data_IF_666276597047
#
_entry.id   IF_666276597047
#
_cell.length_a   1.000
_cell.length_b   1.000
_cell.length_c   1.000
_cell.angle_alpha   90.00
_cell.angle_beta   90.00
_cell.angle_gamma   90.00
#
_symmetry.space_group_name_H-M   'P 1'
#
loop_
_entity.id
_entity.type
_entity.pdbx_description
1 polymer ?
#
# COMPACT_ATOMS: atom_id res chain seq x y z
N UNK A 1 -4.55 -44.24 -11.01
CA UNK A 1 -4.18 -42.79 -11.78
C UNK A 1 -4.78 -42.16 -10.95
N UNK A 2 -5.92 -42.47 -10.20
CA UNK A 2 -6.99 -41.99 -8.95
C UNK A 2 -6.28 -41.34 -8.08
N UNK A 3 -5.58 -42.10 -7.26
CA UNK A 3 -5.37 -42.76 -6.22
C UNK A 3 -3.75 -42.15 -5.47
N UNK A 4 -3.32 -41.68 -6.69
CA UNK A 4 -2.07 -40.96 -6.14
C UNK A 4 -2.30 -39.45 -6.18
N UNK A 5 -3.10 -39.21 -6.98
CA UNK A 5 -3.89 -37.39 -7.31
C UNK A 5 -4.56 -37.13 -5.85
N UNK A 6 -5.52 -38.06 -5.61
CA UNK A 6 -6.04 -38.62 -3.98
C UNK A 6 -5.32 -37.67 -2.70
N UNK A 7 -3.55 -38.93 -3.04
CA UNK A 7 -2.89 -38.71 -1.88
C UNK A 7 -1.99 -37.31 -1.95
N UNK A 8 -1.96 -36.79 -3.01
CA UNK A 8 -1.49 -35.21 -3.27
C UNK A 8 -2.12 -34.24 -2.43
N UNK A 9 -3.35 -34.55 -3.32
CA UNK A 9 -4.67 -33.20 -2.42
C UNK A 9 -4.62 -33.23 -0.89
N UNK A 10 -4.57 -34.65 -0.92
CA UNK A 10 -4.91 -34.62 1.16
C UNK A 10 -3.61 -34.15 1.57
N UNK A 11 -2.10 -34.76 0.72
CA UNK A 11 -0.87 -34.45 1.35
C UNK A 11 -0.97 -32.72 1.87
N UNK A 12 -1.13 -31.89 0.35
CA UNK A 12 -1.19 -30.80 0.33
C UNK A 12 -2.17 -29.95 1.78
N UNK A 13 -3.26 -30.45 1.70
CA UNK A 13 -3.98 -30.18 2.55
C UNK A 13 -3.95 -29.92 3.80
N UNK A 14 -3.16 -31.42 3.96
CA UNK A 14 -3.04 -31.73 5.35
C UNK A 14 -1.52 -30.93 5.95
N UNK A 15 -0.56 -30.70 5.00
CA UNK A 15 0.60 -29.52 5.00
C UNK A 15 -0.43 -28.23 5.63
N UNK A 16 -1.10 -27.31 4.61
CA UNK A 16 -2.38 -26.46 5.25
C UNK A 16 -2.64 -26.27 6.45
N UNK A 17 -2.51 -27.35 7.18
CA UNK A 17 -3.90 -27.27 8.40
C UNK A 17 -2.97 -26.80 9.53
N UNK A 18 -1.50 -27.36 9.56
CA UNK A 18 -0.58 -27.43 10.46
C UNK A 18 0.26 -26.15 10.25
N UNK A 19 -0.22 -25.04 9.05
CA UNK A 19 0.37 -23.61 9.90
C UNK A 19 -0.09 -23.57 11.24
N UNK A 20 0.66 -23.30 12.05
CA UNK A 20 0.70 -22.85 13.30
C UNK A 20 0.62 -21.20 13.12
N UNK A 21 -0.45 -21.03 13.38
CA UNK A 21 -0.92 -19.37 13.44
C UNK A 21 0.17 -18.52 14.18
N UNK A 22 1.05 -18.29 14.35
CA UNK A 22 2.30 -17.83 14.62
C UNK A 22 1.70 -16.21 14.91
N UNK A 23 1.61 -15.81 16.24
CA UNK A 23 0.86 -14.32 16.66
C UNK A 23 1.38 -13.25 15.52
N UNK A 24 0.07 -12.38 15.15
CA UNK A 24 -0.02 -12.20 14.13
C UNK A 24 1.16 -10.98 13.74
N UNK A 25 2.42 -10.90 12.94
CA UNK A 25 3.07 -9.65 13.28
C UNK A 25 2.49 -8.32 12.75
N UNK A 26 2.80 -7.41 13.43
CA UNK A 26 2.33 -6.06 13.11
C UNK A 26 1.67 -5.84 11.35
N UNK A 27 0.75 -5.88 11.18
CA UNK A 27 0.21 -5.47 9.91
C UNK A 27 1.43 -4.52 8.64
N UNK A 28 1.45 -4.43 7.59
CA UNK A 28 2.55 -4.44 7.02
C UNK A 28 1.89 -2.65 6.40
N UNK A 29 0.43 -2.67 6.35
CA UNK A 29 -0.43 -1.79 6.24
C UNK A 29 -1.85 -1.63 7.17
N UNK A 30 -2.56 -0.80 7.16
CA UNK A 30 -4.09 -1.07 8.16
C UNK A 30 -4.79 -1.36 6.44
N UNK A 31 -5.59 -0.47 6.20
CA UNK A 31 -6.20 -0.78 5.09
C UNK A 31 -5.56 -0.22 3.77
N UNK A 32 -4.98 0.99 3.94
CA UNK A 32 -3.74 1.94 2.71
C UNK A 32 -2.75 2.40 3.52
N UNK A 33 -3.23 2.97 4.68
CA UNK A 33 -2.27 3.26 5.26
C UNK A 33 -0.85 2.43 5.88
N UNK A 34 0.00 3.09 5.41
CA UNK A 34 1.35 2.18 6.04
C UNK A 34 1.41 2.53 6.99
N UNK A 35 1.98 1.01 8.05
CA UNK A 35 2.28 0.91 9.40
C UNK A 35 3.87 0.68 9.90
N UNK A 36 4.48 0.82 11.08
CA UNK A 36 6.04 0.42 11.10
C UNK A 36 5.76 -1.32 11.04
N UNK A 37 5.03 -1.78 10.87
CA UNK A 37 5.32 -3.28 10.79
C UNK A 37 6.33 -3.52 9.98
N UNK A 38 6.85 -5.18 9.90
CA UNK A 38 7.91 -5.52 8.64
C UNK A 38 7.55 -6.94 8.60
N UNK A 39 7.78 -7.58 8.42
CA UNK A 39 7.82 -9.25 7.76
C UNK A 39 9.29 -10.20 8.55
N UNK A 40 8.77 -10.67 9.36
CA UNK A 40 9.84 -11.40 10.07
C UNK A 40 10.66 -12.56 8.58
N UNK A 41 12.01 -12.48 9.46
CA UNK A 41 12.63 -12.91 8.04
C UNK A 41 12.47 -14.75 7.75
N UNK A 42 12.77 -14.65 6.44
CA UNK A 42 12.05 -15.40 5.43
C UNK A 42 10.56 -15.77 5.39
N UNK A 43 9.88 -15.14 6.05
CA UNK A 43 8.37 -15.26 5.30
C UNK A 43 8.20 -14.22 4.10
N UNK A 44 6.84 -14.58 3.47
CA UNK A 44 6.32 -13.81 2.41
C UNK A 44 4.57 -13.03 2.86
N UNK A 45 4.65 -12.92 2.24
CA UNK A 45 2.66 -12.28 2.49
C UNK A 45 2.91 -11.51 0.51
N UNK A 46 1.76 -12.47 0.39
CA UNK A 46 0.94 -11.85 -1.15
C UNK A 46 -0.66 -11.44 -0.84
N UNK A 47 -0.67 -9.96 -1.22
CA UNK A 47 -1.82 -9.24 -1.22
C UNK A 47 -2.40 -9.00 -2.90
N UNK A 48 -3.90 -8.87 -2.97
CA UNK A 48 -4.34 -7.93 -3.94
C UNK A 48 -4.88 -7.46 -3.90
N UNK A 49 -5.57 -6.14 -4.31
CA UNK A 49 -6.06 -4.85 -3.69
C UNK A 49 -6.86 -4.30 -5.34
N UNK A 50 -7.72 -4.66 -4.90
CA UNK A 50 -8.90 -4.39 -6.02
C UNK A 50 -9.24 -2.95 -6.48
N UNK A 51 -9.37 -2.51 -7.44
CA UNK A 51 -9.54 -0.46 -7.49
C UNK A 51 -10.80 -0.69 -8.31
N UNK A 52 -10.86 0.53 -8.80
CA UNK A 52 -11.89 1.09 -9.13
C UNK A 52 -11.83 0.34 -10.72
N UNK A 53 -12.68 0.35 -11.30
CA UNK A 53 -13.09 -0.01 -13.12
C UNK A 53 -12.55 -1.34 -13.43
N UNK A 54 -12.49 -2.36 -11.79
CA UNK A 54 -12.24 -3.96 -11.82
C UNK A 54 -10.72 -3.80 -12.24
N UNK A 55 -9.87 -3.01 -11.53
CA UNK A 55 -8.48 -3.09 -11.65
C UNK A 55 -8.15 -4.01 -10.73
N UNK A 56 -6.86 -5.30 -10.49
CA UNK A 56 -6.13 -5.57 -9.23
C UNK A 56 -5.02 -4.96 -9.21
N UNK A 57 -4.10 -5.00 -8.35
CA UNK A 57 -2.74 -5.17 -7.78
C UNK A 57 -2.44 -6.24 -7.06
N UNK A 58 -2.26 -7.12 -7.69
CA UNK A 58 -1.03 -7.93 -6.91
C UNK A 58 0.03 -7.43 -6.26
N UNK A 59 0.52 -7.87 -5.63
CA UNK A 59 2.09 -7.71 -4.40
C UNK A 59 1.94 -8.89 -3.77
N UNK A 60 3.57 -9.21 -4.06
CA UNK A 60 4.41 -9.86 -3.20
C UNK A 60 5.39 -9.10 -2.38
N UNK A 61 5.41 -9.16 -1.05
CA UNK A 61 6.23 -8.73 0.16
C UNK A 61 6.95 -10.20 0.44
N UNK A 62 8.93 -10.01 0.76
CA UNK A 62 9.60 -10.67 1.51
C UNK A 62 9.93 -10.12 3.18
N UNK A 63 10.12 -10.92 3.80
CA UNK A 63 11.11 -10.61 4.69
C UNK A 63 12.71 -11.13 4.32
N UNK A 64 13.70 -10.28 4.05
CA UNK A 64 15.14 -10.76 4.24
C UNK A 64 15.46 -10.41 5.26
N UNK A 65 15.18 -9.54 6.13
CA UNK A 65 15.46 -9.62 7.88
C UNK A 65 14.50 -9.44 8.29
N UNK A 66 14.58 -9.42 9.90
CA UNK A 66 13.11 -9.26 10.88
C UNK A 66 12.66 -7.31 10.70
N UNK A 67 13.76 -6.28 10.06
CA UNK A 67 13.53 -5.12 9.99
C UNK A 67 13.87 -4.98 8.77
N UNK A 68 13.83 -5.29 7.73
CA UNK A 68 13.89 -5.31 6.29
C UNK A 68 13.37 -5.97 5.39
N UNK A 69 12.26 -5.77 4.82
CA UNK A 69 11.16 -6.66 3.64
C UNK A 69 11.21 -5.58 2.15
N UNK A 70 10.98 -6.21 1.44
CA UNK A 70 11.05 -5.75 0.11
C UNK A 70 9.91 -6.23 -0.75
N UNK A 71 9.22 -5.61 -1.53
CA UNK A 71 8.38 -6.09 -2.11
C UNK A 71 8.04 -5.75 -3.69
N UNK A 72 7.30 -6.80 -4.41
CA UNK A 72 6.96 -6.25 -6.32
C UNK A 72 5.60 -6.04 -6.01
N UNK A 73 4.90 -5.42 -6.84
CA UNK A 73 3.40 -4.94 -7.58
C UNK A 73 3.16 -4.81 -8.76
N UNK A 74 2.33 -5.35 -9.18
CA UNK A 74 1.51 -5.13 -10.67
C UNK A 74 0.56 -4.47 -10.78
N UNK A 75 0.17 -3.60 -11.31
CA UNK A 75 -1.35 -2.82 -11.88
C UNK A 75 -1.95 -3.42 -13.18
N UNK A 76 -2.89 -4.44 -12.77
CA UNK A 76 -3.49 -4.43 -14.09
C UNK A 76 -4.81 -3.72 -13.93
N UNK A 77 -5.67 -2.78 -14.99
CA UNK A 77 -6.66 -2.27 -15.30
C UNK A 77 -7.67 -3.49 -16.07
N UNK A 78 -9.02 -2.89 -15.15
CA UNK A 78 -10.62 -3.98 -16.32
C UNK A 78 -10.05 -5.30 -16.34
N UNK A 79 -9.62 -5.80 -15.38
CA UNK A 79 -9.12 -7.41 -14.83
C UNK A 79 -10.73 -7.60 -15.66
N UNK A 80 -11.44 -7.61 -14.14
CA UNK A 80 -12.64 -7.43 -13.88
C UNK A 80 -13.47 -6.03 -14.58
N UNK A 81 -14.89 -7.29 -15.37
CA UNK A 81 -15.71 -6.48 -16.19
C UNK A 81 -15.89 -6.68 -17.37
N UNK A 82 -16.49 -5.87 -18.45
CA UNK A 82 -16.50 -5.78 -19.76
C UNK A 82 -15.35 -6.03 -20.80
N UNK A 83 -14.34 -4.67 -20.07
CA UNK A 83 -13.84 -3.92 -20.83
C UNK A 83 -12.53 -5.01 -20.93
N UNK A 84 -11.20 -4.40 -22.12
CA UNK A 84 -10.32 -5.51 -22.00
C UNK A 84 -9.02 -5.00 -21.49
N UNK A 85 -8.47 -6.31 -20.69
CA UNK A 85 -7.74 -5.90 -19.62
C UNK A 85 -6.90 -5.24 -20.10
N UNK A 86 -5.63 -4.31 -19.24
CA UNK A 86 -4.34 -3.88 -19.49
C UNK A 86 -3.26 -3.42 -18.49
N UNK A 87 -2.32 -3.50 -18.78
CA UNK A 87 -1.31 -3.10 -17.97
C UNK A 87 -1.59 -1.66 -17.20
N UNK A 88 -1.10 -0.92 -16.56
CA UNK A 88 -0.64 0.34 -16.51
C UNK A 88 0.70 0.86 -16.53
N UNK A 89 1.63 0.31 -16.19
CA UNK A 89 3.25 0.52 -16.51
C UNK A 89 4.16 -1.16 -16.91
N UNK A 90 4.71 -1.32 -17.78
CA UNK A 90 5.51 -2.33 -18.41
C UNK A 90 6.40 -2.76 -17.02
N UNK A 91 6.81 -1.87 -16.27
CA UNK A 91 7.48 -2.24 -15.28
C UNK A 91 7.17 -2.47 -14.08
N UNK A 92 7.05 -3.49 -13.37
CA UNK A 92 7.04 -3.59 -11.88
C UNK A 92 7.23 -2.66 -10.96
N UNK A 93 6.03 -2.45 -10.28
CA UNK A 93 6.60 -1.29 -8.88
C UNK A 93 7.28 -2.05 -7.75
N UNK A 94 7.62 -1.21 -7.21
CA UNK A 94 8.41 -1.61 -5.58
C UNK A 94 8.21 -1.27 -4.61
N UNK A 95 8.30 -2.15 -3.52
CA UNK A 95 7.99 -1.84 -1.90
C UNK A 95 9.23 -1.81 -1.46
N UNK A 96 9.87 -1.30 -0.36
CA UNK A 96 10.89 -1.27 0.42
C UNK A 96 10.45 -0.58 1.46
N UNK A 97 10.89 -1.55 2.92
CA UNK A 97 10.44 -0.88 4.39
C UNK A 97 12.05 -1.43 4.96
N UNK A 98 12.41 -0.56 5.85
CA UNK A 98 13.40 -1.24 6.63
C UNK A 98 13.49 -0.12 7.83
N UNK A 99 12.77 -1.08 8.57
CA UNK A 99 12.98 -0.58 10.63
C UNK A 99 13.74 0.03 11.46
N UNK A 100 14.16 1.43 11.36
CA UNK A 100 15.00 1.83 12.26
C UNK A 100 15.55 1.41 13.50
N UNK A 101 14.01 1.41 14.40
CA UNK A 101 14.04 1.26 15.72
C UNK A 101 12.31 0.19 15.99
N UNK A 102 13.24 -0.52 17.14
CA UNK A 102 11.94 -1.69 17.20
C UNK A 102 11.25 -0.87 18.33
N UNK A 103 9.57 -0.87 18.15
CA UNK A 103 8.99 -0.48 19.71
C UNK A 103 9.67 -1.83 20.67
N UNK A 104 9.55 -0.61 21.80
CA UNK A 104 9.78 -1.26 23.15
C UNK A 104 8.70 -0.46 24.38
N UNK A 105 8.40 -0.98 25.24
CA UNK A 105 7.55 -0.49 26.49
C UNK A 105 7.95 1.24 26.03
N UNK A 106 8.72 2.41 26.04
CA UNK A 106 8.99 3.46 25.97
C UNK A 106 9.03 4.36 24.50
N UNK A 107 9.75 2.97 23.53
CA UNK A 107 9.79 3.64 22.06
C UNK A 107 9.28 3.68 21.32
N UNK A 108 8.23 3.82 20.44
CA UNK A 108 8.00 3.68 18.81
C UNK A 108 8.40 3.29 18.33
N UNK A 109 8.09 2.26 17.29
CA UNK A 109 8.53 1.52 16.66
C UNK A 109 8.81 2.76 15.11
N UNK A 110 10.36 2.55 14.06
CA UNK A 110 9.66 3.82 13.42
C UNK A 110 10.67 3.02 12.09
N UNK A 111 9.91 3.18 10.75
CA UNK A 111 10.25 2.61 9.81
C UNK A 111 10.05 3.85 8.67
N UNK A 112 11.17 3.73 7.75
CA UNK A 112 11.33 4.16 6.68
C UNK A 112 11.25 3.32 5.31
N UNK A 113 10.07 3.84 4.24
CA UNK A 113 10.03 2.73 3.54
C UNK A 113 9.79 3.63 2.26
N UNK A 114 9.74 2.99 1.08
CA UNK A 114 9.87 3.29 -0.54
C UNK A 114 8.47 2.34 -1.15
N UNK A 115 7.63 2.90 -1.60
CA UNK A 115 5.95 2.65 -2.79
C UNK A 115 6.19 3.07 -3.42
N UNK A 116 6.24 2.61 -4.83
CA UNK A 116 6.23 3.32 -6.32
C UNK A 116 5.00 2.96 -6.44
N UNK A 117 4.10 2.07 -6.38
CA UNK A 117 2.92 1.60 -6.26
C UNK A 117 1.68 2.64 -6.50
N UNK A 118 1.25 3.33 -7.48
CA UNK A 118 0.23 3.96 -7.26
C UNK A 118 -1.33 3.22 -7.42
N UNK A 119 -2.49 4.16 -7.10
CA UNK A 119 -3.79 3.68 -7.82
C UNK A 119 -4.76 3.94 -8.73
N UNK A 120 -5.36 3.01 -9.45
CA UNK A 120 -5.79 3.71 -10.52
C UNK A 120 -5.01 3.40 -12.14
N UNK A 121 -5.34 4.25 -12.79
CA UNK A 121 -5.02 4.50 -14.27
C UNK A 121 -3.65 4.91 -14.41
N UNK A 122 -2.46 4.64 -14.66
CA UNK A 122 -1.15 5.40 -14.67
C UNK A 122 -1.38 5.91 -16.13
N UNK A 123 -0.73 7.28 -16.07
CA UNK A 123 -1.03 8.71 -17.19
C UNK A 123 0.19 9.18 -17.56
N UNK A 124 0.76 9.06 -18.60
CA UNK A 124 1.81 9.23 -19.26
C UNK A 124 1.60 11.33 -19.25
N UNK A 125 0.29 11.52 -20.14
CA UNK A 125 -0.25 12.60 -20.49
C UNK A 125 -1.35 12.45 -20.34
N UNK A 126 -1.67 13.81 -20.59
CA UNK A 126 -3.49 14.54 -21.20
C UNK A 126 -3.23 15.37 -21.63
N UNK A 127 -4.43 15.03 -22.41
CA UNK A 127 -4.59 16.73 -23.49
C UNK A 127 -5.61 17.56 -22.66
N UNK A 128 -5.12 19.04 -22.49
CA UNK A 128 -5.37 20.00 -22.59
C UNK A 128 -5.88 20.80 -23.49
N UNK A 129 -6.80 21.61 -23.49
CA UNK A 129 -7.61 22.63 -25.19
C UNK A 129 -7.12 22.67 -25.59
N UNK A 130 -5.59 23.06 -25.69
CA UNK A 130 -4.41 23.10 -27.23
C UNK A 130 -3.37 22.26 -27.31
N UNK A 131 -2.94 21.92 -26.41
CA UNK A 131 -1.30 21.24 -25.63
C UNK A 131 -1.69 19.44 -24.79
N UNK A 132 -0.39 18.81 -25.32
CA UNK A 132 -0.42 17.56 -24.81
C UNK A 132 0.20 18.00 -23.68
N UNK A 133 0.01 17.62 -21.79
CA UNK A 133 0.94 17.61 -20.98
C UNK A 133 0.99 16.76 -20.43
N UNK A 134 2.95 16.69 -20.02
CA UNK A 134 3.03 14.98 -19.44
C UNK A 134 3.08 15.35 -18.32
N UNK A 135 2.38 14.11 -17.57
CA UNK A 135 2.00 14.00 -16.48
C UNK A 135 2.52 13.08 -15.22
N UNK A 136 2.94 11.71 -16.28
CA UNK A 136 3.70 10.57 -15.60
C UNK A 136 3.28 10.21 -14.06
N UNK A 137 1.94 10.17 -14.04
CA UNK A 137 1.65 9.73 -12.39
C UNK A 137 0.26 8.77 -12.58
N UNK A 138 0.08 7.87 -11.56
CA UNK A 138 -1.18 7.31 -11.24
C UNK A 138 -2.93 8.57 -11.08
N UNK A 139 -4.04 8.01 -11.06
CA UNK A 139 -4.91 8.61 -10.72
C UNK A 139 -4.79 9.34 -9.22
N UNK A 140 -4.15 8.39 -8.60
CA UNK A 140 -4.05 8.49 -7.11
C UNK A 140 -2.23 8.39 -6.92
N UNK A 141 -1.50 9.05 -6.32
CA UNK A 141 -0.02 9.53 -6.51
C UNK A 141 0.55 7.82 -5.46
N UNK A 142 1.75 7.33 -5.88
CA UNK A 142 1.95 6.13 -5.14
C UNK A 142 2.40 7.17 -3.15
N UNK A 143 2.61 6.08 -2.84
CA UNK A 143 3.43 6.92 -1.39
C UNK A 143 4.39 7.30 -1.55
N UNK A 144 5.21 6.67 -2.29
CA UNK A 144 6.87 7.38 -2.74
C UNK A 144 7.59 6.89 -1.63
N UNK A 145 8.87 8.19 -0.79
CA UNK A 145 8.99 7.64 0.15
C UNK A 145 8.45 7.96 1.64
N UNK A 146 8.35 7.40 2.81
CA UNK A 146 7.33 7.69 3.55
C UNK A 146 8.29 7.30 4.87
N UNK A 147 8.00 8.03 5.88
CA UNK A 147 8.33 7.67 7.40
C UNK A 147 6.90 7.51 8.37
N UNK A 148 7.15 6.56 9.23
CA UNK A 148 5.89 6.17 9.66
C UNK A 148 6.29 5.74 11.19
N UNK A 149 5.45 6.12 12.09
CA UNK A 149 5.74 5.86 13.95
C UNK A 149 4.91 5.27 13.97
N UNK A 150 4.96 4.07 14.80
CA UNK A 150 4.00 3.22 15.25
C UNK A 150 3.86 2.63 16.54
N UNK A 151 2.86 2.57 17.49
CA UNK A 151 2.98 2.47 18.75
C UNK A 151 1.96 1.94 19.09
N UNK A 152 2.07 0.62 20.31
CA UNK A 152 1.02 -0.19 20.25
C UNK A 152 0.78 -0.45 21.77
N UNK A 153 -0.09 -0.37 22.42
CA UNK A 153 -0.65 -0.40 23.65
C UNK A 153 -1.64 -1.64 23.65
N UNK A 154 -1.62 -2.36 24.90
CA UNK A 154 -2.22 -3.54 25.47
C UNK A 154 -3.49 -2.80 26.33
N UNK A 155 -4.51 -2.37 26.19
CA UNK A 155 -5.36 -1.68 26.50
C UNK A 155 -6.81 -2.78 26.28
N UNK A 156 -7.67 -3.32 27.02
CA UNK A 156 -8.29 -4.03 26.50
C UNK A 156 -8.64 -4.94 24.77
N UNK A 157 -7.19 -5.32 24.59
CA UNK A 157 -7.11 -6.12 23.20
C UNK A 157 -6.31 -4.67 22.79
N UNK A 158 -5.09 -4.97 21.52
CA UNK A 158 -4.34 -4.12 21.05
C UNK A 158 -4.74 -2.62 20.37
N UNK A 159 -4.04 -1.88 20.62
CA UNK A 159 -4.68 -0.38 20.16
C UNK A 159 -3.36 -0.12 19.62
N UNK A 160 -3.15 0.32 18.45
CA UNK A 160 -2.38 0.62 17.46
C UNK A 160 -2.68 1.96 17.01
N UNK A 161 -1.52 3.10 17.21
CA UNK A 161 -1.24 4.64 16.93
C UNK A 161 -0.22 4.37 15.24
N UNK A 162 -0.52 4.60 14.41
CA UNK A 162 0.21 4.74 13.23
C UNK A 162 0.23 6.89 13.03
N UNK A 163 1.29 7.30 12.94
CA UNK A 163 1.40 8.86 12.28
C UNK A 163 2.77 8.29 11.85
N UNK A 164 2.22 9.44 10.60
CA UNK A 164 3.69 9.58 8.85
C UNK A 164 3.30 10.75 8.36
N UNK A 165 4.47 10.75 7.52
CA UNK A 165 4.51 11.82 6.48
C UNK A 165 5.40 11.22 5.03
N UNK A 166 4.71 11.26 3.89
CA UNK A 166 5.40 10.94 2.80
C UNK A 166 5.45 11.94 1.69
N UNK A 167 6.27 11.65 0.60
CA UNK A 167 6.09 12.71 -0.26
C UNK A 167 6.60 11.66 -1.64
N UNK A 168 5.71 11.71 -2.71
CA UNK A 168 5.86 11.71 -3.86
C UNK A 168 7.41 11.20 -4.79
N UNK A 169 7.64 10.09 -5.12
CA UNK A 169 8.82 10.33 -6.02
C UNK A 169 8.33 10.01 -7.47
N UNK A 170 8.86 10.69 -8.91
CA UNK A 170 8.41 10.22 -10.00
C UNK A 170 7.25 10.90 -10.94
N UNK A 171 6.52 11.52 -9.64
CA UNK A 171 4.96 11.73 -10.21
C UNK A 171 4.37 13.29 -9.53
N UNK A 172 5.55 14.11 -9.78
CA UNK A 172 5.69 15.73 -9.54
C UNK A 172 5.40 16.43 -11.12
N UNK A 173 5.44 15.65 -12.11
CA UNK A 173 5.13 16.54 -13.68
C UNK A 173 3.94 17.10 -13.14
N UNK A 174 2.95 17.02 -12.80
CA UNK A 174 1.89 17.82 -12.40
C UNK A 174 1.84 19.20 -11.66
N UNK A 175 2.90 19.17 -11.15
CA UNK A 175 3.11 20.53 -10.54
C UNK A 175 3.23 20.19 -9.19
N UNK A 176 2.65 19.22 -8.15
CA UNK A 176 2.27 19.12 -6.99
C UNK A 176 3.33 18.27 -6.61
N UNK A 177 4.00 19.00 -5.72
CA UNK A 177 5.46 18.00 -5.01
C UNK A 177 5.44 18.39 -3.16
N UNK A 178 4.66 18.55 -2.81
CA UNK A 178 4.52 18.64 -1.49
C UNK A 178 4.15 17.72 -0.51
N UNK A 179 4.76 17.52 0.82
CA UNK A 179 4.87 16.30 1.72
C UNK A 179 3.18 16.58 2.35
N UNK A 180 2.87 15.19 2.15
CA UNK A 180 2.03 14.63 2.79
C UNK A 180 1.76 14.05 4.13
N UNK A 181 0.79 14.13 5.13
CA UNK A 181 0.31 12.96 6.12
C UNK A 181 -0.84 12.63 5.87
N UNK A 182 -0.17 11.37 7.22
CA UNK A 182 -1.34 10.41 7.26
C UNK A 182 -1.01 9.76 8.53
N UNK A 183 -2.37 9.59 9.09
CA UNK A 183 -2.47 9.50 10.36
C UNK A 183 -3.35 7.76 10.28
N UNK A 184 -3.24 6.63 11.19
CA UNK A 184 -4.01 5.40 11.37
C UNK A 184 -4.32 4.96 12.72
N UNK A 185 -5.48 4.24 13.05
CA UNK A 185 -5.69 3.81 14.14
C UNK A 185 -6.25 2.25 14.03
N UNK A 186 -5.84 1.54 14.94
CA UNK A 186 -6.19 0.13 14.83
C UNK A 186 -6.50 -0.24 16.31
N UNK A 187 -8.10 -0.83 16.44
CA UNK A 187 -8.17 -1.08 17.81
C UNK A 187 -9.00 -3.08 17.69
N UNK A 188 -8.32 -3.71 18.57
CA UNK A 188 -8.87 -4.93 18.80
C UNK A 188 -9.79 -4.84 19.40
N UNK A 189 -10.92 -5.08 19.13
CA UNK A 189 -12.30 -5.24 20.31
C UNK A 189 -12.54 -6.33 20.77
N UNK A 190 -12.68 -7.36 19.88
CA UNK A 190 -12.63 -8.98 20.56
C UNK A 190 -11.54 -9.62 19.66
N UNK A 191 -11.47 -11.06 19.60
CA UNK A 191 -11.19 -12.03 18.71
C UNK A 191 -11.45 -11.90 17.47
N UNK A 192 -12.74 -11.68 17.15
CA UNK A 192 -13.13 -11.59 15.76
C UNK A 192 -13.61 -10.27 15.45
N UNK A 193 -12.99 -9.30 15.75
CA UNK A 193 -13.48 -8.10 15.59
C UNK A 193 -12.73 -6.96 15.58
N UNK A 194 -11.98 -6.24 14.78
CA UNK A 194 -11.41 -5.13 15.13
C UNK A 194 -11.71 -3.89 13.72
N UNK A 195 -11.50 -2.61 14.64
CA UNK A 195 -11.80 -1.46 14.23
C UNK A 195 -10.44 -0.63 13.36
N UNK A 196 -10.50 -0.31 12.00
CA UNK A 196 -9.56 0.24 11.72
C UNK A 196 -10.05 1.49 11.38
N UNK A 197 -9.49 2.63 11.36
CA UNK A 197 -9.51 3.85 10.88
C UNK A 197 -7.96 4.43 10.60
N UNK A 198 -8.68 5.47 9.04
CA UNK A 198 -7.34 5.95 8.01
C UNK A 198 -7.85 7.47 7.95
N UNK A 199 -6.52 8.45 7.87
CA UNK A 199 -6.63 9.79 7.71
C UNK A 199 -5.61 9.57 6.67
N UNK A 200 -6.00 10.56 5.30
CA UNK A 200 -4.79 10.86 4.52
C UNK A 200 -5.06 11.93 4.25
N UNK A 201 -4.11 13.08 4.62
CA UNK A 201 -4.49 14.45 4.03
C UNK A 201 -4.10 14.58 2.35
N UNK A 202 -3.92 13.28 1.79
CA UNK A 202 -3.62 13.92 0.34
C UNK A 202 -2.78 15.09 0.24
N UNK A 203 -2.15 16.01 0.33
CA UNK A 203 -1.35 17.36 0.49
C UNK A 203 -0.72 16.98 -1.03
N UNK A 204 0.35 15.90 -1.45
CA UNK A 204 0.58 15.72 -2.31
C UNK A 204 -0.37 14.93 -3.87
N UNK A 205 -1.30 15.80 -3.60
CA UNK A 205 -2.41 14.83 -4.47
C UNK A 205 -4.02 15.87 -4.43
N UNK A 206 -3.27 16.84 -3.92
CA UNK A 206 -4.57 17.71 -4.23
C UNK A 206 -4.74 19.15 -5.14
N UNK A 207 -4.13 19.24 -5.70
CA UNK A 207 -4.07 20.15 -7.10
C UNK A 207 -2.90 19.99 -8.11
N UNK A 208 -3.79 19.92 -9.92
CA UNK A 208 -2.71 20.31 -10.56
C UNK A 208 -2.34 21.57 -11.32
N UNK A 209 -1.00 22.05 -11.65
CA UNK A 209 -0.76 23.15 -12.50
C UNK A 209 -0.02 22.78 -13.61
N UNK A 210 -1.28 23.27 -14.67
CA UNK A 210 -0.80 23.20 -16.23
C UNK A 210 -0.50 24.90 -16.50
N UNK A 211 0.89 25.30 -17.07
CA UNK A 211 1.18 26.51 -17.57
C UNK A 211 0.57 27.89 -16.56
N UNK A 212 1.22 27.88 -15.33
CA UNK A 212 0.43 28.19 -14.14
C UNK A 212 -0.93 28.22 -13.95
N UNK A 213 -1.93 27.58 -14.70
CA UNK A 213 -3.39 27.85 -14.24
C UNK A 213 -3.56 26.55 -13.39
N UNK A 214 -4.06 27.05 -12.16
CA UNK A 214 -4.53 25.69 -11.02
C UNK A 214 -5.64 25.12 -11.58
N UNK A 215 -5.66 23.80 -12.01
CA UNK A 215 -6.99 23.26 -12.19
C UNK A 215 -7.01 22.19 -11.14
N UNK A 216 -8.57 21.71 -10.66
CA UNK A 216 -8.61 20.92 -9.89
C UNK A 216 -8.86 19.92 -10.29
N UNK A 217 -8.05 18.98 -10.10
CA UNK A 217 -8.05 17.46 -10.60
C UNK A 217 -9.29 16.69 -10.35
N UNK A 218 -9.47 15.94 -11.57
CA UNK A 218 -10.89 15.55 -11.87
C UNK A 218 -10.50 13.45 -11.40
N UNK A 219 -9.30 13.37 -10.86
CA UNK A 219 -8.51 12.38 -10.67
C UNK A 219 -7.94 12.30 -9.41
N UNK A 220 -7.66 13.48 -8.91
CA UNK A 220 -6.81 13.37 -8.15
C UNK A 220 -7.25 12.94 -6.26
N UNK A 221 -6.91 13.07 -5.42
CA UNK A 221 -7.57 12.62 -3.92
C UNK A 221 -8.59 14.31 -3.54
N UNK A 222 -7.95 15.27 -3.95
CA UNK A 222 -8.75 16.30 -3.18
C UNK A 222 -8.10 16.83 -2.07
N UNK A 223 -8.88 17.51 -1.00
CA UNK A 223 -8.52 17.48 0.05
C UNK A 223 -9.01 16.30 1.07
N UNK A 224 -7.75 15.29 1.21
CA UNK A 224 -7.54 14.18 2.18
C UNK A 224 -9.34 13.36 2.41
N UNK A 225 -8.61 12.29 2.57
CA UNK A 225 -9.51 10.72 3.25
C UNK A 225 -9.72 10.49 4.53
N UNK A 226 -11.31 9.96 4.74
CA UNK A 226 -11.30 8.83 5.84
C UNK A 226 -11.74 7.94 5.44
#
# INVERSE_FOLDING_TARGET
>A
MNNFKFIIINFIFYTMCFMQVAQPYPPLNLVSVPTAGTLPRGSFTFESLITKNGGIIPKLCVGFTDNFSFGVSYGIQSLIGNNKPFVNKTTPEVQIKYRVFDESEKMPAIVYGLDTQGRGIYRDSIISFQDTVMINRYDQKAWGLYMVVSKNWNLLGNLGLHIGFNKSLGENDDGDNDFNFFFGFDKELNRSFSLLLEYDAAFNDNFFKVNNQLNELTFGRGKGYL
#
